data_IF_822017648272
#
_entry.id   IF_822017648272
#
_cell.length_a   1.000
_cell.length_b   1.000
_cell.length_c   1.000
_cell.angle_alpha   90.00
_cell.angle_beta   90.00
_cell.angle_gamma   90.00
#
_symmetry.space_group_name_H-M   'P 1'
#
loop_
_entity.id
_entity.type
_entity.pdbx_description
1 polymer ?
#
# COMPACT_ATOMS: atom_id res chain seq x y z
N UNK A 1 -24.17 -31.58 6.57
CA UNK A 1 -24.97 -31.20 6.08
C UNK A 1 -25.81 -32.32 5.05
N UNK A 2 -27.27 -32.31 4.92
CA UNK A 2 -27.83 -33.31 4.43
C UNK A 2 -27.76 -32.99 2.50
N UNK A 3 -27.02 -34.39 1.82
CA UNK A 3 -27.46 -33.95 0.43
C UNK A 3 -28.05 -32.78 -0.02
N UNK A 4 -29.72 -33.49 0.39
CA UNK A 4 -30.82 -33.02 0.24
C UNK A 4 -31.01 -31.24 0.35
N UNK A 5 -30.57 -30.99 1.47
CA UNK A 5 -30.45 -29.20 1.80
C UNK A 5 -29.45 -28.95 0.89
N UNK A 6 -27.79 -29.29 0.71
CA UNK A 6 -27.13 -29.07 -0.42
C UNK A 6 -27.79 -28.61 -1.87
N UNK A 7 -28.76 -29.75 -2.27
CA UNK A 7 -29.42 -29.35 -3.92
C UNK A 7 -30.24 -28.54 -3.53
N UNK A 8 -31.25 -28.25 -2.67
CA UNK A 8 -32.34 -27.31 -2.78
C UNK A 8 -31.42 -26.03 -2.44
N UNK A 9 -30.26 -25.52 -1.44
CA UNK A 9 -29.55 -24.40 -1.76
C UNK A 9 -28.96 -24.12 -3.34
N UNK A 10 -27.99 -25.12 -3.96
CA UNK A 10 -27.96 -25.03 -5.37
C UNK A 10 -29.34 -24.55 -6.10
N UNK A 11 -30.24 -25.21 -6.45
CA UNK A 11 -31.28 -24.82 -6.89
C UNK A 11 -32.22 -23.52 -6.73
N UNK A 12 -32.06 -23.26 -5.43
CA UNK A 12 -32.32 -21.64 -5.53
C UNK A 12 -31.55 -20.71 -5.52
N UNK A 13 -29.94 -20.70 -5.50
CA UNK A 13 -29.13 -19.83 -6.27
C UNK A 13 -29.36 -19.69 -7.74
N UNK A 14 -29.75 -20.55 -8.43
CA UNK A 14 -30.38 -20.61 -9.85
C UNK A 14 -31.39 -20.33 -10.13
N UNK A 15 -32.62 -19.62 -9.56
CA UNK A 15 -33.30 -19.25 -9.80
C UNK A 15 -33.59 -18.40 -10.73
N UNK A 16 -34.42 -18.21 -11.65
CA UNK A 16 -34.42 -17.22 -12.86
C UNK A 16 -35.19 -15.96 -12.29
N UNK A 17 -35.08 -14.83 -12.31
CA UNK A 17 -35.99 -13.70 -11.67
C UNK A 17 -37.14 -13.17 -12.75
N UNK A 18 -38.09 -13.25 -11.48
CA UNK A 18 -39.65 -12.56 -12.00
C UNK A 18 -40.09 -11.55 -12.32
N UNK A 19 -38.86 -10.61 -11.94
CA UNK A 19 -39.29 -9.12 -12.43
C UNK A 19 -38.19 -8.28 -13.17
N UNK A 20 -38.13 -7.87 -13.60
CA UNK A 20 -37.38 -6.92 -14.28
C UNK A 20 -36.12 -5.72 -13.51
N UNK A 21 -36.50 -5.99 -12.51
CA UNK A 21 -35.76 -5.26 -11.27
C UNK A 21 -34.71 -6.40 -11.16
N UNK A 22 -35.51 -7.52 -10.16
CA UNK A 22 -34.18 -8.65 -9.85
C UNK A 22 -33.77 -9.16 -10.87
N UNK A 23 -34.17 -8.97 -12.16
CA UNK A 23 -33.46 -9.77 -13.51
C UNK A 23 -32.05 -8.82 -13.65
N UNK A 24 -32.04 -7.26 -13.51
CA UNK A 24 -30.90 -6.39 -13.56
C UNK A 24 -30.24 -6.82 -12.57
N UNK A 25 -30.21 -6.53 -11.38
CA UNK A 25 -29.34 -7.22 -10.30
C UNK A 25 -28.54 -8.79 -10.25
N UNK A 26 -29.58 -9.42 -10.94
CA UNK A 26 -28.80 -11.23 -11.27
C UNK A 26 -27.50 -11.09 -12.07
N UNK A 27 -27.96 -10.41 -12.98
CA UNK A 27 -27.41 -9.82 -14.68
C UNK A 27 -26.26 -9.38 -14.10
N UNK A 28 -25.93 -8.33 -13.49
CA UNK A 28 -25.13 -7.66 -13.10
C UNK A 28 -24.20 -8.09 -11.75
N UNK A 29 -24.65 -8.64 -11.07
CA UNK A 29 -23.90 -9.61 -9.87
C UNK A 29 -23.37 -10.94 -10.61
N UNK A 30 -23.88 -11.70 -11.52
CA UNK A 30 -23.67 -12.45 -12.50
C UNK A 30 -22.27 -12.21 -13.53
N UNK A 31 -22.35 -10.69 -14.16
CA UNK A 31 -21.25 -10.18 -14.74
C UNK A 31 -19.62 -10.22 -13.61
N UNK A 32 -20.24 -9.51 -12.99
CA UNK A 32 -19.39 -9.15 -12.12
C UNK A 32 -18.62 -10.85 -11.37
N UNK A 33 -19.11 -11.48 -10.45
CA UNK A 33 -19.12 -12.97 -10.75
C UNK A 33 -17.96 -13.55 -11.42
N UNK A 34 -18.28 -13.48 -12.96
CA UNK A 34 -17.69 -14.17 -14.19
C UNK A 34 -16.38 -13.13 -14.30
N UNK A 35 -16.60 -12.11 -13.90
CA UNK A 35 -14.92 -10.92 -13.95
C UNK A 35 -13.95 -11.96 -12.75
N UNK A 36 -14.63 -12.20 -11.39
CA UNK A 36 -13.47 -12.14 -10.65
C UNK A 36 -13.09 -13.54 -10.62
N UNK A 37 -14.09 -14.72 -11.05
CA UNK A 37 -14.02 -15.70 -11.50
C UNK A 37 -12.82 -16.45 -12.53
N UNK A 38 -12.95 -15.70 -13.51
CA UNK A 38 -11.98 -15.52 -13.86
C UNK A 38 -10.68 -14.92 -14.14
N UNK A 39 -10.51 -14.09 -13.35
CA UNK A 39 -9.37 -13.62 -12.90
C UNK A 39 -8.56 -14.64 -12.00
N UNK A 40 -9.20 -15.08 -11.14
CA UNK A 40 -8.70 -16.37 -10.32
C UNK A 40 -8.38 -17.60 -10.82
N UNK A 41 -9.31 -17.79 -12.16
CA UNK A 41 -8.83 -18.71 -12.78
C UNK A 41 -7.33 -18.66 -13.73
N UNK A 42 -7.52 -17.10 -13.97
CA UNK A 42 -6.02 -17.11 -14.22
C UNK A 42 -5.30 -16.61 -13.71
N UNK A 43 -4.97 -16.19 -12.56
CA UNK A 43 -3.51 -15.90 -11.63
C UNK A 43 -3.47 -16.88 -10.56
N UNK A 44 -4.40 -17.77 -10.58
CA UNK A 44 -3.81 -18.95 -9.48
C UNK A 44 -4.65 -20.11 -9.81
N UNK A 45 -4.71 -20.86 -10.88
CA UNK A 45 -4.76 -21.94 -11.59
C UNK A 45 -4.78 -23.05 -10.89
N UNK A 46 -3.75 -23.70 -9.69
CA UNK A 46 -3.78 -24.01 -9.26
C UNK A 46 -4.39 -24.82 -7.65
N UNK A 47 -4.53 -22.98 -7.19
CA UNK A 47 -5.56 -22.71 -6.19
C UNK A 47 -7.06 -23.48 -6.71
N UNK A 48 -7.34 -22.75 -7.81
CA UNK A 48 -8.37 -23.07 -8.74
C UNK A 48 -9.03 -24.37 -9.13
N UNK A 49 -8.46 -25.11 -9.62
CA UNK A 49 -8.30 -26.57 -10.11
C UNK A 49 -8.64 -27.55 -8.33
N UNK A 50 -7.90 -26.89 -7.06
CA UNK A 50 -8.18 -27.56 -5.87
C UNK A 50 -9.71 -27.05 -5.45
N UNK A 51 -9.93 -26.10 -5.51
CA UNK A 51 -11.15 -25.36 -5.04
C UNK A 51 -12.26 -26.69 -4.88
N UNK A 52 -13.13 -26.19 -3.86
CA UNK A 52 -14.41 -26.95 -3.83
C UNK A 52 -15.18 -25.99 -3.14
N UNK A 53 -15.22 -24.87 -3.17
CA UNK A 53 -16.19 -23.79 -2.80
C UNK A 53 -17.01 -23.43 -4.02
N UNK A 54 -18.48 -23.36 -3.32
CA UNK A 54 -19.39 -22.72 -4.23
C UNK A 54 -19.23 -21.59 -5.11
N UNK A 55 -19.55 -21.50 -6.35
CA UNK A 55 -19.55 -19.98 -7.04
C UNK A 55 -20.45 -19.46 -7.18
N UNK A 56 -21.40 -19.89 -6.37
CA UNK A 56 -22.55 -18.62 -6.06
C UNK A 56 -22.80 -18.39 -4.85
N UNK A 57 -23.53 -17.01 -4.42
CA UNK A 57 -23.24 -16.67 -3.25
C UNK A 57 -24.33 -16.88 -2.30
N UNK A 58 -24.33 -17.57 -1.23
CA UNK A 58 -25.38 -18.01 -0.12
C UNK A 58 -26.42 -16.20 -0.31
N UNK A 59 -27.58 -16.63 -0.41
CA UNK A 59 -28.55 -15.95 -0.53
C UNK A 59 -28.99 -14.38 0.68
N UNK A 60 -28.02 -14.79 1.85
CA UNK A 60 -28.44 -14.03 3.31
C UNK A 60 -27.36 -13.64 4.14
N UNK A 61 -25.64 -13.57 3.46
CA UNK A 61 -24.83 -13.16 4.42
C UNK A 61 -23.71 -12.52 3.91
N UNK A 62 -23.33 -12.44 2.83
CA UNK A 62 -22.28 -11.93 1.51
C UNK A 62 -22.97 -12.02 0.10
N UNK A 63 -22.19 -11.00 -0.54
CA UNK A 63 -22.75 -10.53 -1.88
C UNK A 63 -21.95 -11.41 -3.18
N UNK A 64 -20.29 -11.87 -2.28
CA UNK A 64 -19.33 -12.66 -2.51
C UNK A 64 -19.80 -14.10 -2.88
N UNK A 65 -19.27 -14.74 -3.58
CA UNK A 65 -19.44 -16.71 -3.50
C UNK A 65 -18.46 -16.74 -2.58
N UNK A 66 -18.15 -18.45 -1.74
CA UNK A 66 -16.88 -18.61 -1.08
C UNK A 66 -15.80 -18.53 -1.72
N UNK A 67 -15.83 -19.17 -3.38
CA UNK A 67 -15.06 -19.19 -4.53
C UNK A 67 -14.13 -17.81 -4.24
N UNK A 68 -15.72 -17.05 -4.46
CA UNK A 68 -14.68 -15.36 -4.97
C UNK A 68 -13.95 -14.80 -3.65
N UNK A 69 -14.15 -15.11 -2.69
CA UNK A 69 -13.81 -15.18 -1.09
C UNK A 69 -12.27 -15.43 -1.15
N UNK A 70 -12.00 -17.14 -1.28
CA UNK A 70 -10.93 -17.44 -1.87
C UNK A 70 -10.00 -16.94 -2.73
N UNK A 71 -10.53 -16.01 -3.73
CA UNK A 71 -9.90 -15.65 -4.49
C UNK A 71 -9.17 -13.64 -4.29
N UNK A 72 -9.78 -13.62 -3.56
CA UNK A 72 -9.79 -11.85 -2.53
C UNK A 72 -8.45 -12.26 -1.64
N UNK A 73 -8.80 -13.33 -1.03
CA UNK A 73 -8.03 -13.73 0.22
C UNK A 73 -6.64 -14.13 -0.62
N UNK A 74 -6.15 -14.57 -1.77
CA UNK A 74 -5.16 -14.95 -2.39
C UNK A 74 -4.41 -13.54 -2.98
N UNK A 75 -5.51 -12.62 -3.49
CA UNK A 75 -5.16 -11.55 -4.52
C UNK A 75 -4.05 -10.71 -2.62
N UNK A 76 -5.10 -10.70 -1.78
CA UNK A 76 -4.72 -10.20 -0.64
C UNK A 76 -3.60 -10.49 0.08
N UNK A 77 -2.96 -12.02 0.17
CA UNK A 77 -2.29 -12.51 0.50
C UNK A 77 -0.82 -12.76 -0.18
N UNK A 78 -0.87 -12.21 -1.59
CA UNK A 78 0.63 -13.14 -2.70
C UNK A 78 0.26 -11.67 -3.29
N UNK A 79 -0.56 -10.88 -3.99
CA UNK A 79 -0.20 -9.93 -5.00
C UNK A 79 0.17 -8.32 -4.16
N UNK A 80 -1.00 -8.18 -3.37
CA UNK A 80 -1.20 -6.60 -2.67
C UNK A 80 -2.14 -6.63 -1.78
N UNK A 81 -2.11 -5.97 -0.95
CA UNK A 81 -3.14 -5.65 0.37
C UNK A 81 -4.59 -5.01 -0.19
N UNK A 82 -5.63 -5.61 -0.04
CA UNK A 82 -7.02 -5.08 -0.45
C UNK A 82 -7.16 -4.63 0.92
N UNK A 83 -6.65 -5.43 2.07
CA UNK A 83 -7.24 -4.75 3.27
C UNK A 83 -8.76 -5.42 4.15
N UNK A 84 -8.82 -6.66 3.92
CA UNK A 84 -10.00 -7.54 3.78
C UNK A 84 -11.07 -7.91 5.22
N UNK A 85 -9.61 -6.96 6.37
CA UNK A 85 -10.23 -6.96 7.87
C UNK A 85 -11.01 -6.07 7.94
N UNK A 86 -10.62 -4.36 7.31
CA UNK A 86 -11.55 -3.77 7.66
C UNK A 86 -12.68 -3.36 6.59
N UNK A 87 -12.78 -4.19 5.68
CA UNK A 87 -14.22 -4.47 4.74
C UNK A 87 -15.34 -4.91 5.67
N UNK A 88 -16.16 -4.08 5.78
CA UNK A 88 -17.57 -4.48 5.75
C UNK A 88 -18.43 -5.15 4.95
N UNK A 89 -18.53 -7.04 4.89
CA UNK A 89 -18.80 -7.55 3.72
C UNK A 89 -20.70 -7.73 2.97
N UNK A 90 -20.67 -6.14 3.45
CA UNK A 90 -22.33 -5.72 3.04
C UNK A 90 -22.41 -5.67 1.81
N UNK A 91 -21.70 -4.65 1.27
CA UNK A 91 -21.31 -4.13 -0.28
C UNK A 91 -20.70 -4.84 -1.26
N UNK A 92 -20.72 -5.19 -2.86
CA UNK A 92 -20.01 -5.61 -3.59
C UNK A 92 -19.09 -4.83 -4.56
N UNK A 93 -17.88 -4.33 -4.57
CA UNK A 93 -17.07 -3.39 -4.70
C UNK A 93 -17.06 -4.20 -6.17
N UNK A 94 -17.59 -2.79 -6.97
CA UNK A 94 -17.30 -2.88 -8.52
C UNK A 94 -15.59 -2.50 -8.77
N UNK A 95 -14.40 -2.37 -7.67
CA UNK A 95 -13.72 -1.98 -8.09
C UNK A 95 -12.52 -2.53 -6.93
N UNK A 96 -11.36 -2.51 -7.49
CA UNK A 96 -10.16 -2.98 -6.67
C UNK A 96 -10.10 -2.21 -5.52
N UNK A 97 -10.13 -2.66 -4.04
CA UNK A 97 -9.98 -2.00 -2.97
C UNK A 97 -8.43 -1.72 -2.90
N UNK A 98 -8.07 -0.07 -2.65
CA UNK A 98 -6.82 0.42 -2.73
C UNK A 98 -6.98 1.04 -1.20
N UNK A 99 -6.05 0.32 -0.78
CA UNK A 99 -5.41 1.41 0.95
C UNK A 99 -4.31 1.81 0.69
N UNK A 100 -3.54 3.10 0.25
CA UNK A 100 -1.88 3.78 0.41
C UNK A 100 -1.51 3.36 1.86
N UNK A 101 0.02 2.65 1.48
CA UNK A 101 0.67 2.62 3.00
C UNK A 101 0.93 4.20 3.74
N UNK A 102 0.28 4.66 4.47
CA UNK A 102 0.36 5.65 4.74
C UNK A 102 1.54 6.02 5.92
N UNK A 103 2.04 6.89 5.28
CA UNK A 103 3.50 7.81 5.92
C UNK A 103 2.91 9.43 5.51
N UNK A 104 1.33 9.33 5.56
CA UNK A 104 1.59 10.86 5.15
C UNK A 104 1.28 11.39 7.05
N UNK A 105 2.67 12.17 7.13
CA UNK A 105 3.19 12.49 8.09
C UNK A 105 2.53 13.91 9.10
N UNK A 106 1.80 14.30 7.99
CA UNK A 106 0.80 15.57 8.29
C UNK A 106 -0.45 14.94 8.89
N UNK A 107 -0.60 13.97 8.97
CA UNK A 107 -1.93 13.24 10.17
C UNK A 107 -1.34 12.55 11.22
N UNK A 108 -0.69 13.15 11.78
CA UNK A 108 0.03 11.99 13.02
C UNK A 108 1.05 12.87 13.76
N UNK A 109 1.06 12.49 14.94
CA UNK A 109 2.07 13.23 16.03
C UNK A 109 3.38 12.84 15.81
N UNK A 110 4.78 13.51 16.00
CA UNK A 110 5.82 13.27 15.81
C UNK A 110 6.13 11.61 16.66
N UNK A 111 5.58 11.90 17.66
CA UNK A 111 5.90 11.13 18.91
C UNK A 111 5.38 9.40 18.60
N UNK A 112 4.81 9.40 17.45
CA UNK A 112 3.89 8.02 17.21
C UNK A 112 5.08 7.57 16.28
N UNK A 113 6.03 8.11 16.07
CA UNK A 113 7.14 7.26 15.08
C UNK A 113 8.14 6.86 16.20
N UNK A 114 8.69 6.03 15.22
CA UNK A 114 10.26 5.80 15.85
C UNK A 114 11.46 6.90 15.74
N UNK A 115 12.24 6.85 16.31
CA UNK A 115 13.45 7.51 16.44
C UNK A 115 14.22 7.65 14.72
N UNK A 116 14.82 6.86 14.08
CA UNK A 116 15.07 6.55 12.75
C UNK A 116 14.28 7.72 11.83
N UNK A 117 12.48 7.18 12.01
CA UNK A 117 11.47 8.13 10.73
C UNK A 117 11.11 9.13 11.33
N UNK A 118 11.33 9.99 12.96
CA UNK A 118 11.22 11.03 13.04
C UNK A 118 12.38 11.63 12.63
N UNK A 119 13.80 11.35 12.92
CA UNK A 119 14.89 11.98 12.20
C UNK A 119 14.66 12.70 10.94
N UNK A 120 14.28 11.44 10.28
CA UNK A 120 13.66 11.55 8.64
C UNK A 120 12.91 12.60 7.96
N UNK A 121 11.79 12.78 8.99
CA UNK A 121 10.72 13.27 8.61
C UNK A 121 11.15 15.05 9.63
N UNK A 122 11.88 15.18 10.37
CA UNK A 122 12.85 16.81 10.80
C UNK A 122 13.84 16.56 9.78
N UNK A 123 14.40 15.91 8.66
CA UNK A 123 15.30 16.07 8.00
C UNK A 123 14.67 16.74 7.11
N UNK A 124 13.32 16.45 6.28
CA UNK A 124 12.35 16.86 5.25
C UNK A 124 12.07 18.25 5.68
N UNK A 125 11.26 18.28 6.63
CA UNK A 125 10.19 19.74 7.48
C UNK A 125 10.82 19.68 8.44
N UNK A 126 11.98 20.50 9.01
CA UNK A 126 12.30 20.97 10.25
C UNK A 126 11.45 21.47 11.42
N UNK A 127 10.48 21.62 10.92
CA UNK A 127 9.28 22.65 11.13
C UNK A 127 8.25 21.55 12.06
N UNK A 128 8.57 20.57 11.42
CA UNK A 128 7.85 19.43 12.10
C UNK A 128 7.94 19.69 13.81
N UNK A 129 9.33 19.41 13.76
CA UNK A 129 9.47 19.28 15.64
C UNK A 129 9.30 20.47 16.19
N UNK A 130 8.63 20.19 17.77
CA UNK A 130 8.07 21.82 18.35
C UNK A 130 9.39 21.87 19.16
N UNK A 131 10.26 21.08 19.30
CA UNK A 131 11.11 21.09 20.30
C UNK A 131 12.33 21.26 19.22
N UNK A 132 13.67 22.37 19.54
CA UNK A 132 14.71 21.91 19.01
C UNK A 132 15.55 20.43 19.02
N UNK A 133 15.57 20.55 17.75
CA UNK A 133 16.71 18.89 17.36
C UNK A 133 17.80 18.86 18.78
N UNK A 134 18.13 19.81 19.10
CA UNK A 134 19.65 19.88 20.27
C UNK A 134 18.76 19.10 21.54
N UNK A 135 17.60 19.27 21.57
CA UNK A 135 17.17 18.43 22.68
C UNK A 135 16.56 17.22 22.60
N UNK A 136 16.17 17.04 20.89
CA UNK A 136 15.33 16.27 20.40
C UNK A 136 16.33 14.73 20.25
N UNK A 137 17.00 15.16 19.56
CA UNK A 137 18.47 14.15 18.82
C UNK A 137 19.64 14.28 19.58
N UNK A 138 20.16 15.05 20.50
CA UNK A 138 21.74 15.73 20.51
C UNK A 138 21.96 16.24 19.67
N UNK A 139 21.79 16.71 18.92
CA UNK A 139 22.71 17.64 17.29
C UNK A 139 22.29 18.81 17.49
N UNK A 140 23.28 19.58 17.65
CA UNK A 140 23.76 20.85 17.73
C UNK A 140 23.09 21.22 15.54
N UNK A 141 21.81 22.13 15.97
CA UNK A 141 21.31 22.66 14.38
C UNK A 141 21.95 23.25 13.27
N UNK A 142 22.89 24.21 13.92
CA UNK A 142 23.74 25.11 13.02
C UNK A 142 24.08 24.64 11.74
N UNK A 143 23.83 23.64 11.51
CA UNK A 143 24.54 22.92 10.07
C UNK A 143 23.56 22.03 9.08
N UNK A 144 21.98 22.01 9.39
CA UNK A 144 20.94 21.27 8.41
C UNK A 144 20.43 22.29 7.45
N UNK A 145 20.53 22.05 6.56
CA UNK A 145 20.02 23.09 5.36
C UNK A 145 18.57 22.29 5.40
N UNK A 146 17.52 23.20 5.14
CA UNK A 146 16.17 22.89 4.44
C UNK A 146 15.77 22.04 3.59
N UNK A 147 14.70 21.41 3.00
CA UNK A 147 14.90 20.31 1.93
C UNK A 147 14.58 21.82 0.82
N UNK A 148 13.60 22.82 0.98
CA UNK A 148 14.03 23.86 -0.30
C UNK A 148 15.23 24.62 -0.36
N UNK A 149 16.15 24.35 0.02
CA UNK A 149 17.72 24.28 -0.45
C UNK A 149 18.09 22.91 -1.14
N UNK A 150 17.82 21.97 -1.16
CA UNK A 150 18.51 20.78 -1.27
C UNK A 150 18.33 20.50 -3.09
N UNK A 151 19.17 20.19 -3.81
CA UNK A 151 18.73 19.09 -5.36
C UNK A 151 18.54 18.38 -5.11
N UNK A 152 17.38 17.42 -5.25
CA UNK A 152 17.20 16.00 -4.87
C UNK A 152 17.53 15.03 -5.71
N UNK A 153 17.69 15.89 -7.50
CA UNK A 153 18.57 14.97 -8.01
C UNK A 153 20.20 14.72 -8.06
N UNK A 154 20.91 15.65 -7.31
CA UNK A 154 22.11 15.47 -6.72
C UNK A 154 22.13 14.80 -5.44
N UNK A 155 21.16 14.70 -4.77
CA UNK A 155 20.99 13.79 -3.53
C UNK A 155 20.63 12.16 -3.84
N UNK A 156 19.87 12.32 -5.23
CA UNK A 156 19.88 10.90 -5.79
C UNK A 156 21.05 10.63 -6.10
N UNK A 157 21.69 10.94 -6.52
CA UNK A 157 23.50 10.87 -7.50
C UNK A 157 24.34 10.59 -6.13
N UNK A 158 24.73 11.48 -5.59
CA UNK A 158 25.31 11.20 -3.80
C UNK A 158 25.06 9.68 -3.12
N UNK A 159 23.85 9.61 -2.54
CA UNK A 159 22.81 8.52 -2.17
C UNK A 159 23.65 7.13 -3.19
N UNK A 160 23.26 7.11 -4.60
CA UNK A 160 24.05 6.15 -5.34
C UNK A 160 25.48 6.08 -5.53
N UNK A 161 26.10 6.57 -4.71
CA UNK A 161 27.89 6.45 -4.93
C UNK A 161 27.93 6.05 -3.28
N UNK A 162 26.97 6.10 -2.18
CA UNK A 162 27.22 5.67 -0.90
C UNK A 162 27.30 4.58 -0.78
N UNK A 163 27.56 3.69 0.50
CA UNK A 163 27.77 2.60 0.72
C UNK A 163 26.35 2.77 1.65
N UNK A 164 25.74 1.28 1.47
CA UNK A 164 24.74 0.88 2.97
C UNK A 164 25.16 0.78 3.75
N UNK A 165 24.05 1.54 4.88
CA UNK A 165 22.93 2.06 4.52
C UNK A 165 22.78 3.38 4.00
N UNK A 166 23.48 4.06 4.11
CA UNK A 166 23.17 5.86 3.35
C UNK A 166 22.88 5.49 2.09
N UNK A 167 23.06 4.98 0.74
CA UNK A 167 22.94 5.03 -0.03
C UNK A 167 20.89 4.75 -0.16
N UNK A 168 20.12 4.37 0.63
CA UNK A 168 18.60 4.50 1.22
C UNK A 168 18.52 5.68 1.37
N UNK A 169 19.12 6.62 1.55
CA UNK A 169 18.78 7.86 2.14
C UNK A 169 17.52 8.41 0.70
N UNK A 170 17.57 8.85 -0.12
CA UNK A 170 16.80 9.23 -1.23
C UNK A 170 15.70 8.76 -1.16
N UNK A 171 15.59 7.18 -0.76
CA UNK A 171 14.51 6.57 -1.30
C UNK A 171 13.84 6.92 -0.20
N UNK A 172 14.20 6.60 1.13
CA UNK A 172 13.92 6.94 2.15
C UNK A 172 13.02 8.53 2.70
N UNK A 173 13.21 9.46 1.88
CA UNK A 173 12.79 11.09 1.57
C UNK A 173 11.87 10.87 0.61
N UNK A 174 12.12 10.06 -0.25
CA UNK A 174 11.03 10.09 -1.58
C UNK A 174 9.41 9.35 -0.79
N UNK A 175 9.86 8.77 0.09
CA UNK A 175 8.69 8.07 0.83
C UNK A 175 7.80 9.28 1.80
N UNK A 176 8.44 9.83 2.22
CA UNK A 176 8.18 11.06 2.91
C UNK A 176 7.54 12.30 2.13
N UNK A 177 7.90 12.09 0.73
CA UNK A 177 7.73 14.06 0.17
C UNK A 177 6.45 13.25 -0.82
N UNK A 178 6.37 11.69 -0.74
CA UNK A 178 5.39 11.26 -1.92
C UNK A 178 5.42 11.17 -3.43
N UNK A 179 7.25 10.81 -3.32
CA UNK A 179 7.74 11.23 -4.87
C UNK A 179 8.15 9.74 -5.58
N UNK A 180 7.86 8.66 -4.86
CA UNK A 180 8.61 7.24 -5.04
C UNK A 180 8.37 6.88 -6.52
N UNK A 181 7.19 7.41 -7.31
CA UNK A 181 6.32 6.50 -8.49
C UNK A 181 5.42 5.74 -8.33
N UNK A 182 5.26 5.46 -7.13
CA UNK A 182 4.65 4.31 -6.20
C UNK A 182 3.26 4.67 -5.90
N UNK A 183 1.93 3.94 -6.46
CA UNK A 183 1.00 4.63 -6.10
C UNK A 183 0.65 4.49 -4.63
N UNK A 184 0.64 3.26 -3.95
CA UNK A 184 1.30 2.76 -2.61
C UNK A 184 1.79 3.92 -1.68
N UNK A 185 2.43 4.62 -1.94
CA UNK A 185 3.34 5.61 -1.24
C UNK A 185 3.29 7.15 -1.38
N UNK A 186 2.75 7.25 -2.55
CA UNK A 186 2.57 8.25 -3.25
C UNK A 186 1.15 9.21 -2.96
N UNK A 187 -0.21 8.12 -2.85
CA UNK A 187 -1.49 8.46 -2.75
C UNK A 187 -1.83 8.48 -1.16
N UNK A 188 -3.07 9.63 -1.09
CA UNK A 188 -3.57 9.49 0.14
C UNK A 188 -4.26 9.13 0.59
N UNK A 189 -5.43 9.00 1.46
CA UNK A 189 -6.60 8.52 1.80
C UNK A 189 -7.70 9.67 1.48
N UNK A 190 -7.42 11.05 1.11
CA UNK A 190 -7.93 11.81 0.12
C UNK A 190 -8.14 11.56 -1.18
N UNK A 191 -7.18 10.74 -2.24
CA UNK A 191 -7.19 10.40 -3.39
C UNK A 191 -8.46 9.22 -3.35
N UNK A 192 -8.92 9.81 -4.57
CA UNK A 192 -10.00 9.40 -5.12
C UNK A 192 -9.95 8.06 -6.03
N UNK A 193 -9.49 7.20 -6.86
CA UNK A 193 -9.26 6.60 -7.74
C UNK A 193 -10.26 4.89 -7.43
N UNK A 194 -10.43 4.67 -8.83
CA UNK A 194 -11.34 3.28 -9.15
C UNK A 194 -10.37 2.29 -10.07
N UNK A 195 -9.80 1.55 -9.43
CA UNK A 195 -9.77 0.46 -10.82
C UNK A 195 -10.46 -0.91 -10.56
N UNK A 196 -10.95 -0.89 -12.09
CA UNK A 196 -11.34 -1.77 -12.32
C UNK A 196 -11.11 -3.13 -11.88
N UNK A 197 -11.50 -4.74 -12.05
CA UNK A 197 -10.78 -5.74 -11.77
C UNK A 197 -10.83 -6.30 -13.41
N UNK A 198 -9.05 -6.40 -13.47
CA UNK A 198 -8.66 -6.14 -14.75
C UNK A 198 -7.87 -7.64 -14.51
N UNK A 199 -7.05 -7.96 -15.54
CA UNK A 199 -5.69 -8.95 -15.61
C UNK A 199 -4.29 -7.93 -15.59
N UNK A 200 -4.94 -6.68 -16.61
CA UNK A 200 -3.65 -5.53 -16.27
C UNK A 200 -3.57 -4.80 -15.24
N UNK A 201 -4.67 -4.06 -14.21
CA UNK A 201 -4.78 -3.77 -13.02
C UNK A 201 -4.02 -4.40 -12.01
N UNK A 202 -4.34 -5.95 -12.11
CA UNK A 202 -4.00 -6.78 -10.92
C UNK A 202 -2.45 -6.83 -11.02
N UNK A 203 -1.89 -6.69 -12.66
CA UNK A 203 -0.02 -7.05 -12.94
C UNK A 203 0.37 -5.92 -12.76
N UNK A 204 -0.35 -4.70 -12.81
CA UNK A 204 -0.12 -3.37 -12.44
C UNK A 204 0.52 -2.81 -10.92
N UNK A 205 -0.53 -3.30 -10.10
CA UNK A 205 -0.87 -2.84 -8.58
C UNK A 205 0.46 -4.23 -7.89
N UNK A 206 0.35 -5.35 -8.30
CA UNK A 206 1.28 -6.41 -7.58
C UNK A 206 2.60 -5.89 -8.18
N UNK A 207 3.23 -4.85 -9.53
CA UNK A 207 4.23 -4.61 -9.53
C UNK A 207 4.27 -3.35 -8.69
N UNK A 208 3.85 -2.44 -8.57
CA UNK A 208 3.78 -1.76 -7.66
C UNK A 208 3.91 -1.97 -6.81
N UNK A 209 3.41 -2.69 -5.94
CA UNK A 209 3.29 -3.12 -4.04
C UNK A 209 4.75 -3.49 -4.32
N UNK A 210 5.45 -4.49 -5.01
CA UNK A 210 6.97 -4.78 -4.95
C UNK A 210 7.92 -3.73 -4.92
N UNK A 211 7.80 -2.50 -5.42
CA UNK A 211 8.11 -1.77 -5.66
C UNK A 211 7.87 -0.84 -4.34
N UNK A 212 6.59 -0.69 -3.50
CA UNK A 212 6.78 -0.39 -2.20
C UNK A 212 7.16 -0.84 -1.16
N UNK A 213 6.79 -1.94 -0.98
CA UNK A 213 7.80 -3.24 0.12
C UNK A 213 8.82 -2.93 -0.31
N UNK A 214 9.57 -2.83 -1.51
CA UNK A 214 11.54 -2.89 -1.59
C UNK A 214 11.47 -1.24 -0.69
N UNK A 215 10.79 -0.50 -1.30
CA UNK A 215 11.33 1.07 -0.61
C UNK A 215 11.01 1.16 0.81
N UNK A 216 10.36 0.52 1.27
CA UNK A 216 9.93 0.36 2.99
C UNK A 216 10.84 -0.44 3.65
N UNK A 217 10.79 -1.50 3.36
CA UNK A 217 12.41 -2.62 3.69
C UNK A 217 13.93 -1.37 3.64
N UNK A 218 13.69 -0.71 2.12
CA UNK A 218 15.37 -0.01 2.85
C UNK A 218 15.18 1.36 3.50
N UNK A 219 14.01 1.90 3.72
CA UNK A 219 14.12 2.94 4.70
C UNK A 219 14.16 2.54 6.25
N UNK A 220 13.18 1.01 6.56
CA UNK A 220 13.30 0.67 7.42
C UNK A 220 14.56 0.21 8.22
N UNK A 221 15.72 0.10 6.96
CA UNK A 221 16.96 -0.54 7.64
C UNK A 221 17.63 1.03 7.84
N UNK A 222 17.85 1.81 7.20
CA UNK A 222 17.82 2.89 7.07
C UNK A 222 17.61 3.71 8.51
N UNK A 223 16.13 3.51 9.29
CA UNK A 223 15.80 3.82 10.32
C UNK A 223 16.53 3.22 10.75
N UNK A 224 16.72 1.87 11.42
CA UNK A 224 17.22 0.99 12.61
C UNK A 224 18.48 1.13 12.31
N UNK A 225 19.10 2.22 11.36
CA UNK A 225 20.71 2.36 11.41
C UNK A 225 20.70 3.42 11.93
N UNK A 226 20.04 4.72 11.64
CA UNK A 226 20.09 5.90 12.17
C UNK A 226 20.05 5.67 13.88
N UNK A 227 19.27 5.13 13.66
CA UNK A 227 18.98 4.64 15.62
C UNK A 227 20.57 4.13 16.66
N UNK A 228 21.43 3.29 15.81
CA UNK A 228 22.32 2.75 16.62
C UNK A 228 23.30 3.97 17.10
N UNK A 229 23.47 5.16 16.16
CA UNK A 229 24.18 6.14 16.91
C UNK A 229 24.27 7.61 16.13
N UNK A 230 24.77 8.49 17.31
CA UNK A 230 24.49 9.76 16.70
C UNK A 230 25.59 10.35 15.29
N UNK A 231 26.43 9.34 15.21
CA UNK A 231 27.23 9.31 14.21
C UNK A 231 26.89 9.03 12.62
N UNK A 232 25.84 8.48 12.94
CA UNK A 232 25.05 7.71 11.61
C UNK A 232 24.20 8.55 11.22
N UNK A 233 23.47 9.67 12.48
CA UNK A 233 22.86 10.91 11.90
C UNK A 233 23.17 12.12 11.56
N UNK A 234 24.74 11.87 11.92
CA UNK A 234 25.45 13.29 11.41
C UNK A 234 26.36 12.89 9.93
N UNK A 235 26.35 11.72 9.95
CA UNK A 235 26.64 11.26 8.50
C UNK A 235 25.65 11.61 7.45
N UNK A 236 24.36 11.18 7.49
CA UNK A 236 23.20 11.50 6.78
C UNK A 236 22.98 13.17 6.73
N UNK A 237 23.42 13.55 7.77
CA UNK A 237 23.33 15.15 7.68
C UNK A 237 24.89 15.86 6.88
N UNK A 238 25.58 14.85 6.65
CA UNK A 238 26.89 15.83 5.93
C UNK A 238 26.42 15.41 4.30
N UNK A 239 25.43 14.19 3.90
CA UNK A 239 25.22 13.95 2.56
C UNK A 239 24.16 14.91 2.30
N UNK A 240 23.44 14.75 2.95
CA UNK A 240 22.03 15.91 2.63
C UNK A 240 22.80 17.41 2.54
N UNK A 241 23.25 17.82 3.19
CA UNK A 241 23.78 19.12 3.04
C UNK A 241 25.08 19.18 1.97
N UNK A 242 25.25 18.16 1.44
CA UNK A 242 26.60 18.40 0.17
C UNK A 242 25.59 17.89 -0.83
N UNK A 243 24.33 17.95 -1.11
CA UNK A 243 23.28 17.95 -2.32
C UNK A 243 22.88 19.49 -1.99
N UNK A 244 23.21 20.54 -1.56
CA UNK A 244 22.61 21.49 -1.75
C UNK A 244 22.82 22.37 -2.61
N UNK A 245 21.55 23.10 -3.51
CA UNK A 245 21.91 23.86 -4.15
C UNK A 245 22.72 24.97 -4.65
N UNK A 246 23.32 25.23 -5.83
CA UNK A 246 24.59 26.14 -6.12
C UNK A 246 24.03 27.43 -6.10
N UNK A 247 24.71 28.35 -5.07
CA UNK A 247 24.19 29.79 -5.08
C UNK A 247 24.41 30.20 -6.79
N UNK A 248 23.57 30.98 -7.12
CA UNK A 248 23.42 31.37 -8.13
C UNK A 248 23.59 33.43 -7.70
#
# INVERSE_FOLDING_TARGET
MSVITAAITYLRSCQVPVSVGQGLDYLTQLRESTVLLSLYKANFPHEWEKSTAPCFPEVSKCPYSPREVEFLELVDSKLFPLGLECFEWDERLPFIPFWPQELDFYQREIEEYDLGQQFLICLYDSAYLQSDWSTHFDIELGRVITAEQIDFERLKHLCSQASEPLCYLYEAISIIDHSTGSIWLDETEESTFYFEWSQSNLSIFAADWLLAETLNKKAEILCLWLQESNQNQIAIIQLWNDAKKAEI
#
